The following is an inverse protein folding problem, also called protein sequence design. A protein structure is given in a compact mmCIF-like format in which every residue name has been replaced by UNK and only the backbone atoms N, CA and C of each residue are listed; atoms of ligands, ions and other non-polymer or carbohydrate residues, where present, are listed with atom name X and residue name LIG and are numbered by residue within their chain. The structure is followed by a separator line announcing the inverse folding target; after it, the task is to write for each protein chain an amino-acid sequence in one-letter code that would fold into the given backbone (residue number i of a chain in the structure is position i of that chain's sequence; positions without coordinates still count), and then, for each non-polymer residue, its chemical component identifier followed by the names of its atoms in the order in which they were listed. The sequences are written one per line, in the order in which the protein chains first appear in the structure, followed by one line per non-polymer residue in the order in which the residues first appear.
data_IF_341074777994
#
_entry.id   IF_341074777994
#
_cell.length_a   1.000
_cell.length_b   1.000
_cell.length_c   1.000
_cell.angle_alpha   90.00
_cell.angle_beta   90.00
_cell.angle_gamma   90.00
#
_symmetry.space_group_name_H-M   'P 1'
#
loop_
_entity.id
_entity.type
_entity.pdbx_description
1 polymer ?
#
# COMPACT_ATOMS: atom_id res chain seq x y z
N UNK A 1 80.83 -38.08 26.02
CA UNK A 1 82.06 -38.05 25.00
C UNK A 1 81.80 -38.38 23.99
N UNK A 2 81.91 -37.45 22.88
CA UNK A 2 82.63 -37.52 21.79
C UNK A 2 81.91 -38.46 20.11
N UNK A 3 80.68 -38.84 20.32
CA UNK A 3 80.31 -38.85 19.14
C UNK A 3 79.31 -38.36 18.41
N UNK A 4 78.09 -37.94 19.62
CA UNK A 4 77.01 -37.34 19.00
C UNK A 4 77.33 -35.78 18.79
N UNK A 5 78.26 -34.94 19.97
CA UNK A 5 78.51 -33.57 19.29
C UNK A 5 79.67 -32.96 18.65
N UNK A 6 79.97 -33.98 17.68
CA UNK A 6 80.72 -34.09 16.30
C UNK A 6 79.97 -33.77 14.97
N UNK A 7 78.73 -34.77 15.01
CA UNK A 7 77.94 -34.57 13.73
C UNK A 7 76.90 -33.23 13.83
N UNK A 8 77.05 -32.48 15.21
CA UNK A 8 76.04 -31.27 15.25
C UNK A 8 77.32 -29.98 14.86
N UNK A 9 78.22 -30.46 14.71
CA UNK A 9 79.19 -29.16 14.19
C UNK A 9 79.61 -29.20 12.69
N UNK A 10 79.12 -30.58 12.04
CA UNK A 10 79.01 -31.03 10.43
C UNK A 10 78.14 -30.18 9.91
N UNK A 11 76.78 -29.64 10.74
CA UNK A 11 75.74 -29.60 9.43
C UNK A 11 75.35 -28.33 9.96
N UNK A 12 76.14 -27.66 10.78
CA UNK A 12 76.26 -26.25 11.14
C UNK A 12 76.72 -25.47 10.05
N UNK A 13 77.88 -25.85 9.88
CA UNK A 13 79.06 -25.37 9.09
C UNK A 13 78.70 -25.88 7.00
N UNK A 14 77.65 -26.50 6.91
CA UNK A 14 77.36 -26.83 5.13
C UNK A 14 76.18 -25.43 4.51
N UNK A 15 76.03 -24.84 5.73
CA UNK A 15 74.51 -23.80 5.01
C UNK A 15 75.03 -22.57 4.84
N UNK A 16 76.45 -22.01 4.82
CA UNK A 16 77.05 -21.26 4.38
C UNK A 16 77.31 -20.84 2.99
N UNK A 17 77.06 -21.58 1.91
CA UNK A 17 77.50 -22.11 0.57
C UNK A 17 76.23 -21.38 -0.60
N UNK A 18 74.95 -20.91 -0.16
CA UNK A 18 74.39 -20.86 -0.92
C UNK A 18 73.36 -19.87 -0.74
N UNK A 19 73.30 -18.07 0.10
CA UNK A 19 73.15 -17.55 0.43
C UNK A 19 73.08 -16.69 -0.44
N UNK A 20 73.58 -16.50 -1.81
CA UNK A 20 73.91 -15.57 -2.63
C UNK A 20 73.49 -16.36 -4.08
N UNK A 21 72.67 -17.04 -4.22
CA UNK A 21 71.81 -17.93 -5.01
C UNK A 21 70.36 -16.66 -5.43
N UNK A 22 70.12 -16.16 -6.25
CA UNK A 22 68.98 -15.40 -6.81
C UNK A 22 67.73 -16.36 -6.82
N UNK A 23 66.57 -15.89 -5.35
CA UNK A 23 66.05 -17.04 -5.04
C UNK A 23 64.40 -17.27 -6.78
N UNK A 24 64.03 -17.90 -7.19
CA UNK A 24 63.50 -18.08 -7.95
C UNK A 24 61.96 -17.92 -7.41
N UNK A 25 61.80 -17.20 -8.65
CA UNK A 25 60.08 -16.01 -8.38
C UNK A 25 58.78 -17.26 -7.74
N UNK A 26 58.91 -16.75 -6.55
CA UNK A 26 57.17 -17.85 -5.73
C UNK A 26 56.29 -18.03 -6.40
N UNK A 27 55.24 -18.95 -6.76
CA UNK A 27 54.54 -18.20 -7.82
C UNK A 27 53.45 -17.31 -6.49
N UNK A 28 53.21 -16.61 -7.17
CA UNK A 28 52.16 -15.49 -6.90
C UNK A 28 50.99 -16.13 -6.67
N UNK A 29 50.48 -16.11 -4.99
CA UNK A 29 49.39 -16.65 -5.03
C UNK A 29 47.70 -16.18 -5.95
N UNK A 30 47.78 -17.25 -6.63
CA UNK A 30 46.40 -16.98 -7.57
C UNK A 30 45.06 -16.44 -6.48
N UNK A 31 44.80 -15.14 -7.10
CA UNK A 31 43.54 -14.90 -6.49
C UNK A 31 42.25 -16.30 -6.16
N UNK A 32 41.87 -16.21 -5.09
CA UNK A 32 40.63 -16.64 -4.34
C UNK A 32 39.87 -16.69 -6.04
N UNK A 33 39.16 -17.73 -7.04
CA UNK A 33 38.56 -17.34 -7.31
C UNK A 33 37.05 -16.64 -6.76
N UNK A 34 36.95 -15.41 -6.77
CA UNK A 34 35.53 -14.57 -6.16
C UNK A 34 34.40 -15.61 -6.51
N UNK A 35 33.47 -16.11 -5.04
CA UNK A 35 32.09 -16.59 -5.64
C UNK A 35 31.52 -16.08 -6.89
N UNK A 36 31.58 -16.28 -8.03
CA UNK A 36 30.85 -15.68 -8.92
C UNK A 36 29.70 -15.42 -8.82
N UNK A 37 29.52 -14.08 -8.33
CA UNK A 37 28.23 -13.20 -8.41
C UNK A 37 26.82 -14.19 -9.22
N UNK A 38 25.94 -14.85 -8.56
CA UNK A 38 25.10 -15.89 -8.79
C UNK A 38 24.66 -15.21 -10.12
N UNK A 39 24.36 -15.56 -11.65
CA UNK A 39 23.27 -15.15 -12.81
C UNK A 39 21.91 -14.60 -12.77
N UNK A 40 21.69 -13.45 -12.62
CA UNK A 40 21.02 -12.70 -12.21
C UNK A 40 19.48 -13.59 -12.86
N UNK A 41 18.54 -14.13 -11.94
CA UNK A 41 17.87 -14.69 -12.28
C UNK A 41 16.83 -13.95 -13.67
N UNK A 42 16.84 -15.07 -14.93
CA UNK A 42 16.18 -14.72 -16.03
C UNK A 42 14.41 -14.52 -15.44
N UNK A 43 14.77 -12.96 -15.56
CA UNK A 43 13.31 -12.46 -15.55
C UNK A 43 12.47 -12.17 -16.99
N UNK A 44 11.40 -12.62 -17.62
CA UNK A 44 10.97 -12.45 -18.80
C UNK A 44 9.82 -11.10 -18.34
N UNK A 45 9.49 -10.46 -19.04
CA UNK A 45 8.31 -9.65 -18.89
C UNK A 45 7.92 -9.52 -20.11
N UNK A 46 6.75 -9.33 -19.94
CA UNK A 46 5.65 -8.78 -21.44
C UNK A 46 5.56 -7.33 -21.61
N UNK A 47 5.07 -6.86 -22.67
CA UNK A 47 4.69 -5.72 -23.12
C UNK A 47 3.74 -4.81 -22.09
N UNK A 48 3.98 -3.68 -21.81
CA UNK A 48 3.08 -2.82 -21.31
C UNK A 48 1.43 -2.87 -21.97
N UNK A 49 0.70 -2.69 -21.13
CA UNK A 49 -0.70 -2.45 -21.22
C UNK A 49 -1.41 -1.22 -20.37
N UNK A 50 -2.28 -0.60 -20.60
CA UNK A 50 -2.98 0.36 -19.93
C UNK A 50 -4.11 -0.61 -18.34
N UNK A 51 -3.61 0.02 -17.39
CA UNK A 51 -4.69 -0.52 -16.27
C UNK A 51 -5.48 0.58 -15.67
N UNK A 52 -6.39 0.30 -15.13
CA UNK A 52 -6.65 0.99 -13.57
C UNK A 52 -6.14 0.54 -12.38
N UNK A 53 -5.98 1.09 -11.38
CA UNK A 53 -5.62 0.86 -10.23
C UNK A 53 -6.80 1.28 -9.35
N UNK A 54 -7.41 0.55 -8.88
CA UNK A 54 -8.87 0.72 -8.37
C UNK A 54 -9.12 0.22 -7.50
N UNK A 55 -10.07 1.25 -6.29
CA UNK A 55 -10.76 0.66 -4.64
C UNK A 55 -10.70 -0.48 -4.91
N UNK A 56 -11.29 -1.57 -5.74
CA UNK A 56 -11.22 -3.22 -5.90
C UNK A 56 -9.69 -3.81 -5.51
N UNK A 57 -8.61 -3.05 -5.69
CA UNK A 57 -7.33 -3.64 -5.53
C UNK A 57 -6.36 -3.28 -4.18
N UNK A 58 -7.63 -2.78 -3.05
CA UNK A 58 -7.49 -2.36 -1.81
C UNK A 58 -7.92 -3.16 -1.06
N UNK A 59 -7.44 -3.88 -0.03
CA UNK A 59 -7.70 -4.51 1.34
C UNK A 59 -7.54 -3.96 2.40
N UNK A 60 -8.10 -4.04 3.66
CA UNK A 60 -8.44 -3.27 4.76
C UNK A 60 -7.03 -3.81 5.55
N UNK A 61 -6.37 -2.34 5.87
CA UNK A 61 -5.27 -3.55 6.93
C UNK A 61 -5.66 -3.88 8.17
N UNK A 62 -7.30 -3.82 8.87
CA UNK A 62 -7.92 -3.86 9.94
C UNK A 62 -7.08 -2.89 11.16
N UNK A 63 -6.53 -1.97 11.00
CA UNK A 63 -5.91 -0.96 11.47
C UNK A 63 -7.77 -0.11 12.27
N UNK A 64 -7.82 -0.10 13.33
CA UNK A 64 -8.62 0.49 13.91
C UNK A 64 -8.03 2.36 13.54
N UNK A 65 -9.05 2.86 13.62
CA UNK A 65 -9.38 4.59 13.58
C UNK A 65 -8.50 5.14 14.66
N UNK A 66 -7.79 6.02 14.47
CA UNK A 66 -7.13 7.14 15.35
C UNK A 66 -6.94 8.65 15.21
N UNK A 67 -7.37 9.39 15.79
CA UNK A 67 -7.74 10.38 15.68
C UNK A 67 -6.16 11.50 15.45
N UNK A 68 -6.11 12.48 15.23
CA UNK A 68 -5.01 13.41 14.82
C UNK A 68 -3.80 12.38 14.43
N UNK A 69 -3.85 11.19 14.19
CA UNK A 69 -2.46 10.65 13.40
C UNK A 69 -2.60 9.77 12.05
N UNK A 70 -1.53 9.61 11.83
CA UNK A 70 -1.50 8.90 10.03
C UNK A 70 -1.45 7.44 10.17
N UNK A 71 -2.53 6.37 9.88
CA UNK A 71 -2.68 5.11 9.76
C UNK A 71 -2.80 4.98 8.55
N UNK A 72 -2.44 3.66 8.40
CA UNK A 72 -2.95 2.40 6.92
C UNK A 72 -4.28 2.24 6.78
N UNK A 73 -4.82 3.20 6.16
CA UNK A 73 -6.77 2.12 5.87
C UNK A 73 -6.83 0.97 5.23
N UNK A 74 -5.73 1.25 4.04
CA UNK A 74 -5.99 0.01 3.00
C UNK A 74 -4.55 -0.09 2.46
N UNK A 75 -4.49 -1.11 2.05
CA UNK A 75 -3.31 -1.64 1.09
C UNK A 75 -3.78 -2.08 -0.16
N UNK A 76 -2.96 -1.73 -1.38
CA UNK A 76 -2.87 -2.69 -2.42
C UNK A 76 -1.94 -3.53 -2.26
N UNK A 77 -1.58 -5.03 -2.47
CA UNK A 77 -0.25 -5.73 -2.57
C UNK A 77 0.12 -5.76 -4.18
N UNK A 78 1.05 -5.45 -4.51
CA UNK A 78 1.59 -6.01 -5.77
C UNK A 78 1.94 -7.25 -6.08
N UNK A 79 0.76 -7.63 -7.15
CA UNK A 79 1.17 -9.26 -7.39
C UNK A 79 2.23 -9.62 -7.44
N UNK A 80 2.94 -10.93 -7.16
CA UNK A 80 4.79 -11.43 -7.47
C UNK A 80 4.41 -11.57 -9.13
N UNK A 81 3.86 -11.54 -10.01
CA UNK A 81 3.81 -11.86 -11.15
C UNK A 81 3.32 -10.68 -12.24
N UNK A 82 3.28 -9.36 -11.50
CA UNK A 82 2.64 -7.61 -11.86
C UNK A 82 3.71 -7.15 -11.59
N UNK A 83 3.86 -5.74 -12.50
CA UNK A 83 4.29 -4.92 -12.65
C UNK A 83 3.55 -3.35 -12.94
N UNK A 84 2.89 -2.78 -12.32
CA UNK A 84 2.38 -1.43 -12.54
C UNK A 84 3.63 0.14 -12.13
N UNK A 85 2.91 0.57 -13.54
CA UNK A 85 3.75 2.15 -13.29
C UNK A 85 2.97 2.98 -13.49
N UNK A 86 2.70 4.05 -12.76
CA UNK A 86 1.89 5.15 -12.52
C UNK A 86 3.10 6.56 -12.81
N UNK A 87 2.46 6.66 -14.07
CA UNK A 87 3.18 8.18 -14.89
C UNK A 87 3.32 9.36 -14.26
N UNK A 88 4.93 9.82 -14.26
CA UNK A 88 4.28 11.77 -13.62
C UNK A 88 3.90 12.22 -14.55
N UNK A 89 3.17 13.47 -13.91
CA UNK A 89 2.13 14.15 -14.94
C UNK A 89 0.78 13.69 -14.42
N UNK A 90 0.51 12.27 -14.35
CA UNK A 90 -0.44 12.02 -14.65
C UNK A 90 -2.02 12.47 -14.26
N UNK A 91 -3.21 12.51 -14.98
CA UNK A 91 -4.26 13.53 -14.39
C UNK A 91 -6.00 12.56 -14.54
N UNK A 92 -5.58 11.66 -15.51
CA UNK A 92 -6.78 10.10 -14.91
C UNK A 92 -6.64 9.92 -13.47
N UNK A 93 -7.31 10.71 -12.62
CA UNK A 93 -6.81 9.93 -11.08
C UNK A 93 -8.66 10.39 -10.96
N UNK A 94 -9.19 9.27 -10.13
CA UNK A 94 -10.66 9.84 -9.37
C UNK A 94 -10.56 9.13 -7.85
N UNK A 95 -10.33 9.93 -6.81
CA UNK A 95 -10.34 9.63 -5.60
C UNK A 95 -11.35 10.47 -4.71
N UNK A 96 -12.38 9.25 -4.37
CA UNK A 96 -13.62 10.37 -3.30
C UNK A 96 -13.23 9.11 -2.47
N UNK A 97 -13.00 9.74 -0.74
CA UNK A 97 -12.90 8.65 0.54
C UNK A 97 -13.61 9.66 1.05
N UNK A 98 -13.65 7.96 2.51
CA UNK A 98 -15.79 7.92 3.41
C UNK A 98 -15.59 8.48 4.54
N UNK A 99 -16.04 9.10 5.16
CA UNK A 99 -16.11 9.33 6.48
C UNK A 99 -17.22 8.47 7.28
N UNK A 100 -17.10 7.86 8.14
CA UNK A 100 -18.16 7.22 8.97
C UNK A 100 -18.94 7.71 9.97
N UNK A 101 -19.86 8.25 10.43
CA UNK A 101 -20.59 8.22 11.62
C UNK A 101 -21.80 6.97 11.88
N UNK A 102 -21.33 7.08 12.70
CA UNK A 102 -22.29 5.18 13.69
C UNK A 102 -23.35 6.56 14.44
N UNK A 103 -25.01 5.88 14.34
CA UNK A 103 -25.56 6.02 15.33
C UNK A 103 -26.88 4.91 15.71
N UNK A 104 -27.52 5.35 16.94
CA UNK A 104 -28.21 4.46 17.89
C UNK A 104 -29.45 4.46 16.52
N UNK A 105 -29.77 3.33 16.73
CA UNK A 105 -31.26 3.07 16.50
C UNK A 105 -32.46 3.64 17.25
N UNK A 106 -33.57 4.02 16.86
CA UNK A 106 -34.95 4.11 17.12
C UNK A 106 -35.98 3.42 17.83
N UNK A 107 -36.05 2.16 17.69
CA UNK A 107 -36.40 1.32 17.48
C UNK A 107 -37.89 0.87 17.18
N UNK A 108 -37.98 2.12 15.95
CA UNK A 108 -39.44 2.71 15.86
C UNK A 108 -39.73 1.65 15.35
N UNK A 109 -41.00 1.90 15.37
CA UNK A 109 -42.83 0.67 14.88
C UNK A 109 -42.70 0.77 13.99
N UNK A 110 -42.65 1.92 13.12
CA UNK A 110 -43.02 2.03 11.51
C UNK A 110 -41.67 2.98 10.82
N UNK A 111 -41.72 3.09 9.80
CA UNK A 111 -40.05 3.95 9.10
C UNK A 111 -40.83 5.26 9.02
N UNK A 112 -39.35 6.17 9.64
CA UNK A 112 -39.60 7.74 9.67
C UNK A 112 -38.83 8.16 8.83
N UNK A 113 -39.07 9.63 8.75
CA UNK A 113 -37.59 10.34 8.66
C UNK A 113 -36.93 10.72 9.98
N UNK A 114 -35.12 10.84 9.61
CA UNK A 114 -34.19 10.86 10.50
C UNK A 114 -33.27 11.80 9.96
N UNK A 115 -33.05 13.20 10.66
CA UNK A 115 -32.20 13.76 10.31
C UNK A 115 -30.82 13.69 11.48
N UNK A 116 -29.88 13.71 10.86
CA UNK A 116 -27.95 13.58 11.21
C UNK A 116 -27.31 14.81 10.84
N UNK A 117 -26.57 14.95 12.38
CA UNK A 117 -25.20 16.05 11.43
C UNK A 117 -24.13 14.91 11.49
N UNK A 118 -23.20 15.51 10.13
CA UNK A 118 -22.28 14.84 9.21
C UNK A 118 -21.11 16.29 9.40
N UNK A 119 -20.40 15.82 10.33
CA UNK A 119 -19.03 16.70 10.80
C UNK A 119 -18.07 16.83 9.34
N UNK A 120 -17.96 18.32 8.43
CA UNK A 120 -17.24 18.30 7.35
C UNK A 120 -17.93 17.88 6.29
N UNK A 121 -18.97 17.58 6.32
CA UNK A 121 -19.94 17.01 5.12
C UNK A 121 -19.50 18.08 3.94
N UNK A 122 -19.06 17.60 2.71
CA UNK A 122 -18.94 18.69 1.37
C UNK A 122 -19.86 18.26 0.46
N UNK A 123 -19.51 18.76 -1.26
CA UNK A 123 -20.65 18.54 -1.62
C UNK A 123 -18.94 18.32 -2.64
N UNK A 124 -19.16 17.02 -3.18
CA UNK A 124 -18.54 16.91 -4.68
C UNK A 124 -19.26 17.56 -5.99
N UNK A 125 -18.09 17.36 -7.05
CA UNK A 125 -18.55 17.96 -7.97
C UNK A 125 -19.15 16.54 -9.40
N UNK A 126 -19.52 15.82 -8.16
CA UNK A 126 -19.90 14.22 -9.50
C UNK A 126 -21.49 14.48 -9.27
N UNK A 127 -21.64 13.84 -10.92
CA UNK A 127 -22.96 13.67 -11.27
C UNK A 127 -24.21 13.20 -9.88
N UNK A 128 -25.25 13.81 -8.97
CA UNK A 128 -25.96 13.45 -8.31
C UNK A 128 -27.41 13.51 -8.59
N UNK A 129 -28.27 12.23 -8.17
CA UNK A 129 -28.98 11.89 -8.58
C UNK A 129 -30.52 12.77 -7.75
N UNK A 130 -31.93 13.30 -8.30
CA UNK A 130 -32.47 13.72 -7.90
C UNK A 130 -33.24 13.49 -6.19
N UNK A 131 -33.12 13.82 -5.29
CA UNK A 131 -33.64 12.86 -4.53
C UNK A 131 -35.40 12.85 -4.25
N UNK A 132 -35.67 12.24 -3.94
CA UNK A 132 -35.46 11.14 -2.57
C UNK A 132 -34.50 10.03 -3.34
N UNK A 133 -33.99 9.57 -2.92
CA UNK A 133 -32.65 8.27 -3.73
C UNK A 133 -31.87 7.54 -2.48
N UNK A 134 -32.05 5.79 -2.83
CA UNK A 134 -31.04 5.00 -1.92
C UNK A 134 -29.49 5.04 -2.26
N UNK A 135 -28.97 6.39 -3.65
CA UNK A 135 -27.72 6.14 -3.90
C UNK A 135 -27.66 7.63 -4.27
N UNK A 136 -26.86 8.04 -3.55
CA UNK A 136 -26.16 9.26 -3.82
C UNK A 136 -24.37 9.71 -4.06
N UNK A 137 -23.75 10.27 -4.75
CA UNK A 137 -22.28 10.15 -4.61
C UNK A 137 -21.97 10.47 -4.01
N UNK A 138 -21.97 11.24 -2.77
CA UNK A 138 -21.86 11.92 -1.98
C UNK A 138 -22.16 11.40 0.04
N UNK A 139 -23.08 10.61 -0.18
CA UNK A 139 -23.64 10.11 0.72
C UNK A 139 -24.59 8.75 0.82
N UNK A 140 -23.86 7.85 1.83
CA UNK A 140 -24.50 6.45 1.92
C UNK A 140 -25.43 5.87 2.95
N UNK A 141 -26.29 5.42 3.46
CA UNK A 141 -26.72 5.59 4.89
C UNK A 141 -27.25 4.09 4.64
N UNK A 142 -26.67 3.21 5.64
CA UNK A 142 -26.80 1.95 5.91
C UNK A 142 -27.62 2.06 7.17
N UNK A 143 -28.32 0.58 7.37
CA UNK A 143 -29.37 0.65 8.72
C UNK A 143 -29.12 -0.94 9.24
N UNK A 144 -29.08 -1.46 10.09
CA UNK A 144 -29.01 -3.20 10.81
C UNK A 144 -30.34 -3.21 11.26
N UNK A 145 -31.28 -3.77 9.99
CA UNK A 145 -32.57 -4.59 10.69
C UNK A 145 -32.62 -6.40 10.50
N UNK A 146 -32.85 -6.78 12.39
CA UNK A 146 -32.75 -8.35 12.32
C UNK A 146 -31.13 -8.86 12.37
N UNK A 147 -30.11 -8.19 12.05
CA UNK A 147 -29.01 -8.70 11.76
C UNK A 147 -28.32 -7.97 10.18
N UNK A 148 -29.34 -8.03 9.57
CA UNK A 148 -28.68 -7.57 7.70
C UNK A 148 -28.89 -5.90 7.94
N UNK A 149 -27.71 -5.34 7.13
CA UNK A 149 -27.65 -4.36 6.62
C UNK A 149 -28.23 -4.27 4.90
N UNK A 150 -28.98 -3.06 5.60
CA UNK A 150 -29.84 -2.57 4.38
C UNK A 150 -29.66 -0.82 3.94
N UNK A 151 -29.60 -0.54 2.49
CA UNK A 151 -29.40 0.66 2.41
C UNK A 151 -30.72 1.71 2.78
N UNK A 152 -30.68 2.93 3.62
CA UNK A 152 -31.90 3.58 3.33
C UNK A 152 -32.16 4.90 2.65
N UNK A 153 -33.37 5.26 1.94
CA UNK A 153 -33.83 5.95 1.67
C UNK A 153 -32.78 7.70 1.95
N UNK A 154 -32.30 8.35 0.82
CA UNK A 154 -31.97 9.80 1.37
C UNK A 154 -33.11 11.11 1.08
N UNK A 155 -33.54 11.42 2.05
CA UNK A 155 -34.37 12.43 1.07
C UNK A 155 -33.68 14.05 1.14
N UNK A 156 -32.86 14.29 2.18
CA UNK A 156 -32.19 15.17 1.93
C UNK A 156 -31.01 15.47 2.17
N UNK A 157 -30.45 16.45 1.81
CA UNK A 157 -29.09 16.84 1.93
C UNK A 157 -28.55 17.80 2.18
N UNK A 158 -28.33 18.49 3.37
CA UNK A 158 -27.83 19.89 3.48
C UNK A 158 -26.27 19.99 3.47
N UNK A 159 -25.50 20.28 2.91
CA UNK A 159 -24.38 20.73 3.21
C UNK A 159 -23.96 21.95 3.99
N UNK A 160 -24.62 23.08 3.66
CA UNK A 160 -24.60 24.52 4.80
C UNK A 160 -24.84 23.73 6.13
N UNK A 161 -25.68 23.54 6.39
CA UNK A 161 -26.49 22.98 8.00
C UNK A 161 -25.40 21.23 8.00
N UNK A 162 -24.79 20.84 7.56
CA UNK A 162 -23.93 19.64 7.87
C UNK A 162 -24.91 18.48 8.10
N UNK A 163 -26.31 18.60 7.60
CA UNK A 163 -26.86 17.18 7.76
C UNK A 163 -27.64 16.59 6.97
N UNK A 164 -28.06 15.17 6.86
CA UNK A 164 -28.89 14.54 5.84
C UNK A 164 -29.98 13.75 6.42
N UNK A 165 -31.18 13.99 5.81
CA UNK A 165 -32.01 13.49 6.52
C UNK A 165 -32.65 11.91 5.59
N UNK A 166 -32.46 10.69 5.97
CA UNK A 166 -33.13 9.74 5.54
C UNK A 166 -34.56 8.88 6.27
N UNK A 167 -34.79 8.39 5.81
CA UNK A 167 -35.72 6.89 6.50
C UNK A 167 -34.97 6.10 6.87
N UNK A 168 -35.30 5.98 8.20
CA UNK A 168 -34.72 5.05 8.94
C UNK A 168 -36.09 4.05 9.17
N UNK A 169 -35.70 2.28 9.18
CA UNK A 169 -36.41 1.50 9.30
C UNK A 169 -36.97 0.70 10.17
N UNK A 170 -38.13 0.52 10.74
CA UNK A 170 -38.66 0.10 12.04
C UNK A 170 -37.92 -1.24 12.20
N UNK A 171 -37.60 -1.12 13.74
CA UNK A 171 -36.84 -2.12 14.46
C UNK A 171 -35.70 -2.49 14.18
N UNK A 172 -35.22 -1.06 13.87
CA UNK A 172 -32.98 -0.84 14.48
C UNK A 172 -32.88 -0.14 15.79
N UNK A 173 -32.38 -1.48 16.54
CA UNK A 173 -32.04 -1.45 17.54
C UNK A 173 -30.53 -1.26 18.37
N UNK A 174 -29.52 -1.40 17.75
CA UNK A 174 -28.52 -1.26 18.36
C UNK A 174 -27.57 0.15 18.12
N UNK A 175 -26.59 -0.30 19.35
CA UNK A 175 -25.91 1.85 19.20
C UNK A 175 -25.55 2.26 18.19
N UNK A 176 -25.25 1.40 17.35
CA UNK A 176 -23.84 1.92 16.02
C UNK A 176 -24.78 0.75 15.02
N UNK A 177 -26.03 0.53 14.86
CA UNK A 177 -26.78 0.18 14.12
C UNK A 177 -27.29 0.83 12.73
N UNK A 178 -26.91 2.52 12.92
CA UNK A 178 -27.04 2.81 11.54
C UNK A 178 -25.65 3.21 11.37
N UNK A 179 -25.36 3.33 10.26
CA UNK A 179 -23.72 3.55 9.19
C UNK A 179 -23.97 5.16 8.60
N UNK A 180 -23.68 5.83 8.51
CA UNK A 180 -23.32 7.08 7.10
C UNK A 180 -21.97 7.05 6.72
N UNK A 181 -22.07 6.81 5.62
CA UNK A 181 -20.43 7.29 5.14
C UNK A 181 -20.67 8.07 3.95
N UNK A 182 -20.21 9.18 4.32
CA UNK A 182 -20.04 10.53 3.74
C UNK A 182 -18.77 11.31 2.99
N UNK A 183 -18.64 11.42 2.51
CA UNK A 183 -17.66 12.98 1.12
C UNK A 183 -16.97 13.88 2.51
N UNK A 184 -16.23 13.95 2.76
CA UNK A 184 -15.86 14.77 4.07
C UNK A 184 -14.78 16.19 3.57
N UNK A 185 -14.46 16.84 4.57
CA UNK A 185 -12.88 17.75 4.25
C UNK A 185 -12.02 17.67 5.71
N UNK A 186 -12.37 17.00 6.27
CA UNK A 186 -11.43 17.12 7.55
C UNK A 186 -10.26 16.22 7.42
N UNK A 187 -9.16 16.72 7.46
CA UNK A 187 -7.58 16.59 7.62
C UNK A 187 -7.14 16.24 5.92
N UNK A 188 -6.40 14.95 5.52
CA UNK A 188 -5.73 14.56 4.54
C UNK A 188 -5.41 13.21 4.51
N UNK A 189 -4.77 12.82 3.05
CA UNK A 189 -4.51 11.42 3.15
C UNK A 189 -2.98 11.19 1.91
N UNK A 190 -2.20 10.44 2.01
CA UNK A 190 -1.09 9.85 1.41
C UNK A 190 -1.31 8.67 0.76
N UNK A 191 -0.31 8.46 -0.37
CA UNK A 191 -0.53 7.27 -1.06
C UNK A 191 1.08 6.81 -0.60
N UNK A 192 1.66 5.76 -0.59
CA UNK A 192 3.04 5.44 0.10
C UNK A 192 3.22 4.31 -0.53
N UNK A 193 4.31 4.14 -1.09
CA UNK A 193 4.99 2.47 -1.57
C UNK A 193 5.97 2.20 -0.31
N UNK A 194 5.24 1.28 0.29
CA UNK A 194 6.24 0.33 1.62
C UNK A 194 6.65 -0.63 0.35
N UNK A 195 7.90 -1.13 0.53
CA UNK A 195 9.06 -2.61 0.07
C UNK A 195 8.82 -3.49 1.39
N UNK A 196 8.08 -4.83 1.09
CA UNK A 196 8.23 -5.74 1.89
C UNK A 196 9.53 -6.81 1.80
N UNK A 197 10.53 -6.70 2.51
CA UNK A 197 11.84 -6.85 2.48
C UNK A 197 12.12 -8.26 3.34
N UNK A 198 11.26 -8.61 4.07
CA UNK A 198 11.88 -9.72 4.79
C UNK A 198 12.40 -9.64 5.87
N UNK A 199 13.17 -8.35 6.22
CA UNK A 199 14.27 -7.45 7.07
C UNK A 199 13.66 -6.13 7.78
N UNK A 200 14.75 -5.90 8.67
CA UNK A 200 14.50 -4.72 9.61
C UNK A 200 14.04 -3.38 9.31
N UNK A 201 14.63 -3.26 7.94
CA UNK A 201 14.64 -1.84 7.19
C UNK A 201 13.06 -1.81 6.34
N UNK A 202 12.11 -1.52 6.29
CA UNK A 202 10.84 -1.43 6.09
C UNK A 202 10.73 0.33 5.37
N UNK A 203 11.66 0.10 4.40
CA UNK A 203 11.47 1.11 3.28
C UNK A 203 10.22 2.06 2.57
N UNK A 204 9.45 3.51 3.38
CA UNK A 204 8.45 3.61 2.56
C UNK A 204 8.48 5.16 2.59
N UNK A 205 8.15 5.06 0.75
CA UNK A 205 8.39 6.46 0.29
C UNK A 205 6.90 7.25 0.06
N UNK A 206 6.35 8.13 0.60
CA UNK A 206 4.95 9.03 0.32
C UNK A 206 5.68 9.34 -1.18
N UNK A 207 4.63 8.87 -2.28
CA UNK A 207 3.99 9.32 -3.92
C UNK A 207 3.19 10.05 -4.01
N UNK A 208 1.99 10.08 -2.99
CA UNK A 208 0.93 11.01 -3.52
C UNK A 208 0.53 11.47 -2.31
N UNK A 209 0.09 13.18 -1.56
CA UNK A 209 -0.64 13.64 -0.55
C UNK A 209 -1.39 14.52 -0.73
N UNK A 210 -2.99 14.64 -0.32
CA UNK A 210 -3.91 15.89 -0.38
C UNK A 210 -4.65 16.23 0.81
N UNK A 211 -5.36 17.18 0.73
CA UNK A 211 -6.13 17.21 1.73
C UNK A 211 -7.29 16.89 1.25
N UNK A 212 -8.47 16.34 2.06
CA UNK A 212 -9.40 15.86 1.58
C UNK A 212 -10.46 17.26 0.81
N UNK A 213 -10.60 18.17 1.47
CA UNK A 213 -11.20 19.45 1.24
C UNK A 213 -10.44 19.52 -0.55
N UNK A 214 -9.49 19.93 -0.79
CA UNK A 214 -8.86 19.89 -2.22
C UNK A 214 -9.23 18.80 -2.96
N UNK A 215 -8.97 17.41 -2.76
CA UNK A 215 -9.40 16.39 -3.51
C UNK A 215 -11.15 16.10 -3.64
N UNK A 216 -11.52 16.33 -2.69
CA UNK A 216 -13.37 16.38 -2.99
C UNK A 216 -13.63 17.16 -3.86
N UNK A 217 -13.16 18.80 -3.84
CA UNK A 217 -13.74 19.75 -4.61
C UNK A 217 -13.48 19.84 -5.94
N UNK A 218 -12.08 19.56 -6.50
CA UNK A 218 -11.42 19.34 -7.50
C UNK A 218 -12.49 18.92 -8.93
N UNK A 219 -12.33 19.77 -9.70
CA UNK A 219 -13.24 18.99 -10.74
C UNK A 219 -12.41 17.64 -11.56
N UNK A 220 -12.89 16.66 -11.69
CA UNK A 220 -12.15 15.56 -11.57
C UNK A 220 -12.37 14.94 -13.04
N UNK A 221 -13.37 15.85 -14.35
CA UNK A 221 -13.23 15.27 -15.16
C UNK A 221 -13.09 15.98 -16.45
N UNK A 222 -11.85 17.46 -15.86
CA UNK A 222 -11.17 18.18 -16.45
C UNK A 222 -9.71 18.12 -16.34
N UNK A 223 -9.58 17.15 -17.44
CA UNK A 223 -8.18 16.55 -17.59
C UNK A 223 -7.10 18.31 -16.95
N UNK A 224 -7.09 19.12 -17.74
CA UNK A 224 -6.47 20.65 -17.88
C UNK A 224 -6.01 20.93 -16.00
N UNK A 225 -7.45 21.01 -15.70
CA UNK A 225 -7.10 21.54 -14.05
C UNK A 225 -7.16 20.46 -13.01
N UNK A 226 -6.99 19.17 -13.18
CA UNK A 226 -7.19 17.90 -12.67
C UNK A 226 -5.88 17.89 -11.89
N UNK A 227 -5.40 17.66 -10.50
CA UNK A 227 -4.13 17.44 -9.69
C UNK A 227 -3.69 16.46 -10.45
N UNK A 228 -2.34 16.63 -10.44
CA UNK A 228 -1.56 15.35 -11.31
C UNK A 228 -0.65 14.68 -10.37
N UNK A 229 -0.20 13.26 -10.61
CA UNK A 229 0.67 13.16 -9.96
C UNK A 229 1.77 13.07 -10.19
N UNK A 230 2.75 13.29 -8.83
CA UNK A 230 3.84 14.26 -9.11
C UNK A 230 4.98 13.70 -9.52
N UNK A 231 5.32 12.62 -9.59
CA UNK A 231 6.62 11.52 -9.73
C UNK A 231 5.86 9.93 -10.54
N UNK A 232 7.00 9.49 -11.47
CA UNK A 232 6.94 8.33 -11.83
C UNK A 232 6.70 7.43 -10.39
N UNK A 233 5.99 6.11 -10.50
CA UNK A 233 6.02 5.46 -9.82
C UNK A 233 6.09 3.89 -10.03
N UNK A 234 6.74 3.13 -9.79
CA UNK A 234 6.73 1.67 -9.90
C UNK A 234 6.09 0.44 -9.00
N UNK A 235 5.54 0.21 -9.43
CA UNK A 235 4.81 -0.83 -7.93
C UNK A 235 5.21 -2.01 -8.62
N UNK A 236 6.12 -2.86 -8.36
CA UNK A 236 7.20 -4.47 -8.52
C UNK A 236 6.64 -4.93 -7.19
N UNK A 237 6.81 -6.63 -7.65
CA UNK A 237 6.71 -7.60 -6.34
C UNK A 237 7.62 -7.27 -5.53
N UNK A 238 6.50 -7.66 -4.38
CA UNK A 238 7.06 -7.63 -2.57
C UNK A 238 7.16 -5.97 -2.82
N UNK A 239 6.42 -4.95 -3.21
CA UNK A 239 5.70 -3.68 -3.01
C UNK A 239 4.29 -3.94 -2.84
N UNK A 240 4.29 -2.57 -1.54
CA UNK A 240 2.49 -2.53 -1.29
C UNK A 240 2.40 -1.22 -1.51
N UNK A 241 1.23 -0.46 -2.01
CA UNK A 241 0.58 0.99 -1.78
C UNK A 241 -0.23 0.89 -0.97
N UNK A 242 -0.09 1.48 0.12
CA UNK A 242 -0.60 2.14 1.15
C UNK A 242 -1.32 3.02 1.40
N UNK A 243 -2.87 3.22 1.57
CA UNK A 243 -3.30 4.35 1.45
C UNK A 243 -3.55 4.84 3.19
N UNK A 244 -3.19 5.86 3.75
CA UNK A 244 -3.20 6.20 4.69
C UNK A 244 -3.36 7.34 5.05
N UNK A 245 -4.15 7.79 5.72
CA UNK A 245 -5.26 9.03 6.37
C UNK A 245 -5.18 9.46 7.80
N UNK A 246 -4.89 10.75 7.69
CA UNK A 246 -5.16 11.38 9.29
C UNK A 246 -6.27 12.27 8.81
N UNK A 247 -7.16 12.49 10.09
CA UNK A 247 -8.06 12.92 10.13
C UNK A 247 -8.55 13.32 11.49
N UNK A 248 -9.49 14.44 11.96
CA UNK A 248 -9.28 15.37 13.19
C UNK A 248 -10.65 14.30 14.27
N UNK A 249 -11.68 14.25 13.42
CA UNK A 249 -12.40 14.08 14.33
C UNK A 249 -14.10 13.51 13.22
N UNK A 250 -13.49 13.10 12.14
CA UNK A 250 -13.77 12.01 11.29
C UNK A 250 -13.57 10.71 11.17
N UNK A 251 -13.98 9.65 11.66
CA UNK A 251 -13.62 8.35 11.39
C UNK A 251 -13.99 7.91 9.80
N UNK A 252 -13.14 7.32 9.90
CA UNK A 252 -13.21 6.51 8.57
C UNK A 252 -12.36 4.67 8.81
N UNK A 253 -13.02 4.37 7.99
CA UNK A 253 -12.60 2.46 7.82
C UNK A 253 -12.78 2.11 6.70
N UNK A 254 -12.22 1.03 6.23
CA UNK A 254 -12.40 -0.11 4.72
C UNK A 254 -13.32 -1.08 5.22
N UNK A 255 -14.64 -0.94 4.70
CA UNK A 255 -15.69 -1.92 4.87
C UNK A 255 -16.54 -1.74 3.54
N UNK A 256 -17.10 -3.08 3.08
CA UNK A 256 -17.73 -3.21 1.97
C UNK A 256 -19.26 -2.11 1.81
N UNK A 257 -19.38 -1.40 2.65
CA UNK A 257 -20.46 -0.30 3.16
C UNK A 257 -20.16 1.13 2.67
N UNK A 258 -18.45 1.07 2.66
CA UNK A 258 -18.09 2.66 3.15
C UNK A 258 -17.98 3.33 1.28
N UNK A 259 -18.08 2.31 0.40
CA UNK A 259 -18.37 3.25 -0.99
C UNK A 259 -16.87 4.21 -1.21
N UNK A 260 -15.83 3.59 -0.91
CA UNK A 260 -14.47 4.54 -1.05
C UNK A 260 -14.54 4.33 -2.59
N UNK A 261 -13.89 5.42 -3.06
CA UNK A 261 -13.73 5.64 -4.78
C UNK A 261 -12.84 5.78 -5.07
N UNK A 262 -11.87 4.86 -5.43
CA UNK A 262 -10.40 5.59 -6.53
C UNK A 262 -10.42 4.87 -7.26
N UNK A 263 -9.55 5.68 -8.78
CA UNK A 263 -8.83 4.94 -10.08
C UNK A 263 -7.97 5.91 -10.12
N UNK A 264 -7.22 5.11 -10.45
CA UNK A 264 -5.77 5.87 -11.07
C UNK A 264 -5.31 5.08 -12.22
N UNK A 265 -4.80 5.94 -12.93
CA UNK A 265 -4.53 5.50 -14.70
C UNK A 265 -3.09 5.00 -14.35
N UNK A 266 -2.56 3.75 -14.93
CA UNK A 266 -1.34 2.73 -15.05
C UNK A 266 -1.01 2.28 -16.21
N UNK A 267 0.35 2.04 -15.97
CA UNK A 267 0.25 0.62 -17.00
C UNK A 267 -0.23 -0.72 -16.01
N UNK A 268 0.57 -1.87 -16.63
CA UNK A 268 0.88 -2.91 -16.57
C UNK A 268 1.45 -3.90 -16.93
N UNK A 269 2.15 -4.91 -16.75
CA UNK A 269 2.83 -5.96 -17.43
C UNK A 269 3.17 -6.58 -16.33
N UNK A 270 2.54 -8.37 -17.30
CA UNK A 270 2.83 -9.58 -16.15
C UNK A 270 4.72 -9.49 -16.35
N UNK A 271 5.08 -9.94 -15.08
CA UNK A 271 6.64 -10.35 -14.65
C UNK A 271 6.51 -11.56 -14.51
N UNK A 272 7.71 -12.95 -15.48
CA UNK A 272 8.10 -13.64 -14.77
C UNK A 272 9.06 -14.04 -13.99
N UNK A 273 9.56 -14.86 -13.25
CA UNK A 273 11.21 -15.34 -12.73
C UNK A 273 10.57 -16.89 -12.98
N UNK A 274 11.57 -16.83 -14.29
CA UNK A 274 11.66 -17.71 -15.07
C UNK A 274 12.57 -19.27 -14.55
N UNK A 275 13.34 -18.78 -13.29
CA UNK A 275 13.91 -20.37 -12.70
C UNK A 275 13.89 -20.07 -11.59
N UNK A 276 12.48 -20.26 -10.92
CA UNK A 276 11.77 -19.94 -9.72
C UNK A 276 13.07 -21.51 -8.54
N UNK A 277 12.72 -22.80 -9.42
CA UNK A 277 13.18 -23.80 -9.07
C UNK A 277 14.74 -23.43 -8.65
N UNK A 278 15.37 -22.90 -9.04
CA UNK A 278 16.84 -22.56 -8.87
C UNK A 278 17.02 -21.50 -7.57
N UNK A 279 15.96 -20.39 -7.60
CA UNK A 279 16.03 -19.53 -6.88
C UNK A 279 15.76 -20.45 -5.32
N UNK A 280 14.94 -20.97 -4.87
CA UNK A 280 14.59 -21.86 -4.09
C UNK A 280 15.75 -22.83 -3.73
N UNK A 281 16.08 -23.75 -4.78
CA UNK A 281 17.47 -24.68 -4.72
C UNK A 281 18.80 -23.83 -3.71
N UNK A 282 18.86 -22.62 -4.48
CA UNK A 282 19.90 -21.45 -3.59
C UNK A 282 19.82 -20.77 -2.40
N UNK A 283 18.80 -20.48 -2.26
CA UNK A 283 17.91 -19.96 -1.09
C UNK A 283 18.18 -21.11 -0.40
N UNK A 284 18.07 -22.32 -0.07
CA UNK A 284 18.17 -23.48 0.85
C UNK A 284 19.14 -24.00 0.47
N UNK A 285 20.48 -23.74 0.02
CA UNK A 285 21.76 -24.24 0.02
C UNK A 285 22.33 -23.04 0.86
N UNK A 286 21.86 -21.66 1.14
CA UNK A 286 22.64 -20.34 1.61
C UNK A 286 22.29 -20.55 3.34
N UNK A 287 20.30 -21.19 3.52
CA UNK A 287 20.43 -21.27 4.69
C UNK A 287 20.82 -22.39 5.37
N UNK A 288 21.16 -23.55 4.51
CA UNK A 288 21.83 -24.55 5.22
C UNK A 288 23.26 -24.07 5.41
N UNK A 289 24.03 -22.81 5.40
CA UNK A 289 25.45 -22.53 5.91
C UNK A 289 26.52 -22.56 4.63
N UNK A 290 25.91 -22.55 2.82
CA UNK A 290 26.59 -22.52 2.25
C UNK A 290 27.97 -23.57 2.21
N UNK A 291 28.85 -23.94 1.43
CA UNK A 291 30.02 -24.34 1.25
C UNK A 291 30.86 -23.51 1.82
#
# INVERSE_FOLDING_TARGET
MALLDSLRNAVRRGLGVFQDAPAAPSPTPQPQPQPARPAPAAVQASGWQFAWIDNEDFDATGLAYRPNEYFALAQMRTPDTAHFRILAGERRLRIYLKGLAAFAGQNLATAQARTVTLPYLIPSLQGAPTLPSTYHPDVAVWAKVGGVWQRCQINAVNYAGQQVTFVEPAGVTGTQDIEVYYTHADGQFRLRVARDAGGVDDSVATVFNQSFSTMHSVDQNNLETMLAWPQQVELVPGTRLLLEIFTTQVPMVWNERAGHYIQIAAMGRRVEVLDKGRLLRLAELENRGGL
#
